data_IF_046824164567
#
_entry.id   IF_046824164567
#
_cell.length_a   1.000
_cell.length_b   1.000
_cell.length_c   1.000
_cell.angle_alpha   90.00
_cell.angle_beta   90.00
_cell.angle_gamma   90.00
#
_symmetry.space_group_name_H-M   'P 1'
#
loop_
_entity.id
_entity.type
_entity.pdbx_description
1 polymer ?
#
# COMPACT_ATOMS: atom_id res chain seq x y z
N UNK A 1 -81.51 36.89 13.33
CA UNK A 1 -82.33 36.15 12.66
C UNK A 1 -81.97 36.78 11.06
N UNK A 2 -81.12 35.64 10.72
CA UNK A 2 -80.30 35.73 9.11
C UNK A 2 -78.70 36.36 9.19
N UNK A 3 -78.21 36.74 8.43
CA UNK A 3 -77.18 35.29 7.26
C UNK A 3 -76.18 36.12 7.25
N UNK A 4 -74.81 35.11 6.85
CA UNK A 4 -73.94 35.35 5.70
C UNK A 4 -73.84 36.77 4.72
N UNK A 5 -72.18 37.27 4.60
CA UNK A 5 -71.21 36.67 5.03
C UNK A 5 -69.70 38.02 5.15
N UNK A 6 -68.64 38.27 5.07
CA UNK A 6 -67.52 37.81 4.70
C UNK A 6 -65.97 38.25 4.98
N UNK A 7 -65.02 37.69 4.58
CA UNK A 7 -63.69 38.54 5.18
C UNK A 7 -62.84 38.01 6.39
N UNK A 8 -61.73 38.58 6.81
CA UNK A 8 -60.61 37.83 6.31
C UNK A 8 -59.29 37.50 7.81
N UNK A 9 -58.40 36.95 6.62
CA UNK A 9 -57.07 36.43 7.29
C UNK A 9 -56.60 36.60 8.52
N UNK A 10 -55.84 35.07 8.63
CA UNK A 10 -54.46 35.54 9.31
C UNK A 10 -53.96 35.27 10.60
N UNK A 11 -53.89 33.81 11.67
CA UNK A 11 -52.29 34.17 12.21
C UNK A 11 -52.65 32.21 13.38
N UNK A 12 -51.64 32.33 13.91
CA UNK A 12 -51.47 30.70 14.67
C UNK A 12 -51.07 31.06 16.39
N UNK A 13 -51.59 30.01 16.73
CA UNK A 13 -50.57 29.02 17.60
C UNK A 13 -51.02 28.00 17.30
N UNK A 14 -50.02 26.84 16.92
CA UNK A 14 -48.86 26.14 17.63
C UNK A 14 -49.19 25.19 19.17
N UNK A 15 -49.22 24.40 19.24
CA UNK A 15 -49.24 23.77 20.40
C UNK A 15 -47.85 22.23 19.93
N UNK A 16 -47.30 22.43 21.41
CA UNK A 16 -46.32 21.67 21.12
C UNK A 16 -46.83 19.57 21.66
N UNK A 17 -45.89 19.10 21.16
CA UNK A 17 -46.31 17.85 21.17
C UNK A 17 -44.11 17.12 21.46
N UNK A 18 -43.97 16.38 22.13
CA UNK A 18 -42.47 16.13 22.87
C UNK A 18 -42.32 14.79 21.85
N UNK A 19 -41.12 15.18 21.00
CA UNK A 19 -40.41 13.64 20.79
C UNK A 19 -38.36 13.88 20.86
N UNK A 20 -37.89 13.48 21.89
CA UNK A 20 -36.40 13.58 22.20
C UNK A 20 -35.74 12.16 21.47
N UNK A 21 -36.27 12.57 20.13
CA UNK A 21 -35.10 11.54 19.10
C UNK A 21 -33.67 11.95 19.43
N UNK A 22 -32.82 11.74 20.57
CA UNK A 22 -31.57 11.54 20.55
C UNK A 22 -31.06 11.11 18.76
N UNK A 23 -30.54 11.76 17.91
CA UNK A 23 -29.39 11.40 17.13
C UNK A 23 -28.07 10.93 17.47
N UNK A 24 -28.60 9.63 17.80
CA UNK A 24 -27.35 8.76 18.00
C UNK A 24 -26.01 9.08 16.87
N UNK A 25 -25.14 9.46 17.91
CA UNK A 25 -24.07 9.93 17.02
C UNK A 25 -23.15 9.09 16.22
N UNK A 26 -23.04 9.63 15.41
CA UNK A 26 -22.51 9.30 14.06
C UNK A 26 -21.12 8.64 14.29
N UNK A 27 -20.47 7.59 14.03
CA UNK A 27 -19.23 6.88 14.42
C UNK A 27 -18.25 7.99 14.82
N UNK A 28 -17.78 8.15 15.90
CA UNK A 28 -16.77 9.37 16.24
C UNK A 28 -15.62 9.65 15.05
N UNK A 29 -15.14 10.15 14.19
CA UNK A 29 -14.20 10.61 13.39
C UNK A 29 -13.00 11.32 14.19
N UNK A 30 -12.20 10.16 14.52
CA UNK A 30 -11.29 10.44 15.23
C UNK A 30 -10.36 11.43 14.87
N UNK A 31 -10.17 12.38 13.60
CA UNK A 31 -9.60 12.98 13.27
C UNK A 31 -11.05 13.52 12.27
N UNK A 32 -11.29 15.77 12.52
CA UNK A 32 -11.82 15.67 12.00
C UNK A 32 -11.34 15.80 10.28
N UNK A 33 -11.90 16.50 9.30
CA UNK A 33 -11.65 16.35 7.81
C UNK A 33 -11.44 18.27 7.49
N UNK A 34 -9.93 18.34 7.88
CA UNK A 34 -8.81 19.41 7.75
C UNK A 34 -7.95 19.36 6.87
N UNK A 35 -7.58 18.42 5.85
CA UNK A 35 -6.56 18.27 4.69
C UNK A 35 -7.78 18.10 3.51
N UNK A 36 -6.72 18.04 2.77
CA UNK A 36 -7.19 17.92 1.34
C UNK A 36 -6.60 16.68 0.99
N UNK A 37 -5.27 15.83 1.28
CA UNK A 37 -5.20 14.32 1.73
C UNK A 37 -4.19 14.06 2.41
N UNK A 38 -4.16 13.05 2.84
CA UNK A 38 -3.60 12.08 4.01
C UNK A 38 -2.80 10.79 3.32
N UNK A 39 -1.75 10.40 3.62
CA UNK A 39 -1.40 8.62 3.41
C UNK A 39 -1.59 7.90 4.71
N UNK A 40 -2.09 6.59 4.70
CA UNK A 40 -1.79 5.71 5.86
C UNK A 40 -0.86 5.97 6.83
N UNK A 41 -0.82 5.87 7.88
CA UNK A 41 -0.25 6.31 9.27
C UNK A 41 1.21 5.48 8.90
N UNK A 42 2.21 5.92 8.73
CA UNK A 42 3.40 5.40 8.75
C UNK A 42 4.21 5.44 10.29
N UNK A 43 4.64 4.50 11.20
CA UNK A 43 5.70 4.77 12.07
C UNK A 43 5.25 5.72 13.10
N UNK A 44 4.16 5.65 12.92
CA UNK A 44 3.12 6.75 13.89
C UNK A 44 2.90 8.17 13.47
N UNK A 45 3.06 8.06 12.50
CA UNK A 45 2.53 9.62 11.23
C UNK A 45 2.47 9.70 10.39
N UNK A 46 1.26 10.38 9.86
CA UNK A 46 0.26 10.28 8.78
C UNK A 46 1.31 11.56 7.55
N UNK A 47 1.57 11.03 6.45
CA UNK A 47 1.82 12.82 5.79
C UNK A 47 0.22 13.08 5.52
N UNK A 48 0.22 14.53 5.52
CA UNK A 48 -0.53 15.28 5.19
C UNK A 48 -0.66 16.52 4.23
N UNK A 49 -1.17 17.10 3.50
CA UNK A 49 -1.63 18.19 2.52
C UNK A 49 -2.65 19.02 3.04
N UNK A 50 -2.41 20.74 3.21
CA UNK A 50 -3.40 21.61 3.42
C UNK A 50 -2.97 22.85 1.90
N UNK A 51 -3.56 23.33 0.91
CA UNK A 51 -3.44 23.73 0.06
C UNK A 51 -1.85 23.17 -0.59
N UNK A 52 -0.73 24.42 -0.72
CA UNK A 52 0.19 23.95 -1.32
C UNK A 52 1.67 23.09 -0.10
N UNK A 53 0.76 23.31 1.18
CA UNK A 53 1.35 22.63 2.46
C UNK A 53 1.16 21.38 2.65
N UNK A 54 2.79 20.76 2.90
CA UNK A 54 2.81 19.67 3.31
C UNK A 54 3.14 19.61 4.70
N UNK A 55 3.17 18.47 5.79
CA UNK A 55 3.09 18.43 6.95
C UNK A 55 2.79 16.67 7.92
N UNK A 56 3.14 16.49 8.77
CA UNK A 56 3.29 14.85 9.24
C UNK A 56 2.57 15.61 10.92
N UNK A 57 1.27 14.51 10.67
CA UNK A 57 0.35 14.47 11.75
C UNK A 57 0.46 13.36 12.47
N UNK A 58 0.31 13.25 14.05
CA UNK A 58 0.35 12.00 14.78
C UNK A 58 -1.28 11.39 14.43
N UNK A 59 -1.32 9.99 15.64
CA UNK A 59 -2.85 9.54 15.33
C UNK A 59 -3.99 10.30 16.12
N UNK A 60 -4.11 11.84 16.77
CA UNK A 60 -4.11 12.39 17.04
C UNK A 60 -5.04 13.34 16.35
N UNK A 61 -4.39 13.75 14.57
CA UNK A 61 -4.30 14.89 14.04
C UNK A 61 -3.69 16.34 13.96
N UNK A 62 -2.78 15.97 14.95
CA UNK A 62 -2.14 17.13 15.42
C UNK A 62 -0.63 17.03 14.69
N UNK A 63 -0.14 18.17 14.03
CA UNK A 63 0.75 18.36 13.96
C UNK A 63 1.80 18.17 14.38
N UNK A 64 2.85 17.19 14.29
CA UNK A 64 3.78 16.27 14.88
C UNK A 64 5.67 16.48 13.82
N UNK A 65 5.44 17.13 13.27
CA UNK A 65 6.51 17.30 11.84
C UNK A 65 5.76 18.19 10.95
N UNK A 66 6.90 19.18 10.67
CA UNK A 66 6.92 20.21 9.76
C UNK A 66 8.35 20.87 8.82
N UNK A 67 8.03 20.24 7.69
CA UNK A 67 9.69 20.79 7.12
C UNK A 67 10.09 21.92 6.96
N UNK A 68 11.48 21.75 7.47
CA UNK A 68 12.24 23.39 7.45
C UNK A 68 12.22 23.95 6.19
N UNK A 69 12.11 22.85 5.05
CA UNK A 69 11.51 23.68 4.02
C UNK A 69 10.98 23.10 3.00
N UNK A 70 10.15 23.95 2.04
CA UNK A 70 9.08 23.71 1.22
C UNK A 70 9.56 22.79 -0.18
N UNK A 71 9.21 21.59 -0.40
CA UNK A 71 9.39 20.45 -1.40
C UNK A 71 8.14 20.17 -2.35
N UNK A 72 8.29 20.05 -3.48
CA UNK A 72 7.44 19.31 -4.64
C UNK A 72 6.67 18.29 -4.31
N UNK A 73 6.81 17.30 -3.68
CA UNK A 73 6.48 16.08 -2.70
C UNK A 73 7.27 15.39 -1.72
N UNK A 74 6.87 14.47 -0.88
CA UNK A 74 7.19 14.08 -0.03
C UNK A 74 6.46 12.31 0.04
N UNK A 75 7.65 11.75 0.81
CA UNK A 75 7.09 10.47 1.04
C UNK A 75 6.85 9.87 2.56
N UNK A 76 5.85 9.08 3.03
CA UNK A 76 5.60 8.77 4.11
C UNK A 76 6.91 8.57 5.04
N UNK A 77 6.99 8.47 6.61
CA UNK A 77 8.48 8.07 7.18
C UNK A 77 8.87 6.87 7.42
N UNK A 78 9.99 6.19 6.89
CA UNK A 78 10.28 4.77 7.07
C UNK A 78 11.82 5.09 7.55
N UNK A 79 12.02 4.12 8.82
CA UNK A 79 13.37 4.51 9.52
C UNK A 79 13.76 5.52 10.02
N UNK A 80 12.65 6.44 10.29
CA UNK A 80 12.57 7.61 10.74
C UNK A 80 13.07 8.94 9.52
N UNK A 81 13.21 8.49 8.28
CA UNK A 81 13.14 9.57 7.05
C UNK A 81 12.43 9.10 5.91
N UNK A 82 11.95 10.49 5.63
CA UNK A 82 11.15 10.42 4.38
C UNK A 82 11.55 10.80 3.39
N UNK A 83 11.45 10.73 1.96
CA UNK A 83 11.34 11.17 0.96
C UNK A 83 11.17 12.29 0.70
N UNK A 84 12.12 13.26 -0.36
CA UNK A 84 11.64 14.83 -0.17
C UNK A 84 12.04 14.75 -2.36
N UNK A 85 11.29 15.41 -2.86
CA UNK A 85 11.41 15.76 -4.49
C UNK A 85 11.85 17.27 -4.34
N UNK A 86 13.39 17.57 -5.32
CA UNK A 86 13.75 19.05 -5.58
C UNK A 86 13.68 19.51 -6.72
N UNK A 87 13.30 19.61 -7.48
CA UNK A 87 13.18 19.77 -9.39
C UNK A 87 13.52 18.51 -9.35
N UNK A 88 14.33 17.68 -10.08
CA UNK A 88 14.82 16.81 -10.69
C UNK A 88 15.09 15.93 -10.18
N UNK A 89 15.78 15.86 -8.68
CA UNK A 89 16.39 14.90 -7.98
C UNK A 89 15.16 14.83 -6.76
N UNK A 90 15.97 13.66 -6.12
CA UNK A 90 15.19 13.30 -4.14
C UNK A 90 16.39 13.55 -3.33
N UNK A 91 15.87 13.96 -2.51
CA UNK A 91 16.74 13.79 -1.10
C UNK A 91 16.20 13.05 -0.02
N UNK A 92 16.42 13.47 1.22
CA UNK A 92 15.67 12.39 2.83
C UNK A 92 15.63 14.03 3.70
N UNK A 93 14.42 13.94 4.54
CA UNK A 93 14.31 14.98 5.70
C UNK A 93 14.20 13.60 6.52
N UNK A 94 14.74 14.01 7.95
CA UNK A 94 14.39 13.45 9.43
C UNK A 94 12.98 13.79 10.13
N UNK A 95 12.56 12.93 11.22
CA UNK A 95 11.59 13.57 11.77
C UNK A 95 11.58 14.91 12.55
N UNK A 96 12.43 15.57 12.35
CA UNK A 96 12.63 17.22 12.73
C UNK A 96 12.27 18.00 11.60
N UNK A 97 12.23 17.71 10.43
CA UNK A 97 11.80 18.10 9.08
C UNK A 97 12.99 18.85 8.56
N UNK A 98 14.31 18.29 8.96
CA UNK A 98 15.56 18.57 8.43
C UNK A 98 15.86 17.98 7.33
N UNK A 99 16.45 18.60 6.18
CA UNK A 99 17.04 17.75 5.47
C UNK A 99 18.06 16.80 6.06
N UNK A 100 18.06 15.55 5.99
CA UNK A 100 19.35 14.72 6.63
C UNK A 100 20.10 14.38 5.17
N UNK A 101 19.58 14.16 4.08
CA UNK A 101 20.46 13.84 3.27
C UNK A 101 19.61 14.72 1.77
N UNK A 102 21.05 15.55 1.28
CA UNK A 102 20.36 16.99 0.21
C UNK A 102 19.93 15.76 -1.02
N UNK A 103 18.78 16.78 -1.69
CA UNK A 103 18.92 16.27 -2.59
C UNK A 103 19.72 16.03 -3.99
N UNK A 104 20.00 14.76 -4.47
CA UNK A 104 21.10 14.64 -5.24
C UNK A 104 20.84 13.51 -6.17
N UNK A 105 20.09 12.22 -6.25
CA UNK A 105 19.45 11.03 -6.67
C UNK A 105 18.55 11.06 -7.73
N UNK A 106 18.73 10.69 -8.90
CA UNK A 106 17.57 10.70 -9.90
C UNK A 106 16.10 10.35 -9.66
N UNK A 107 16.35 8.47 -8.50
CA UNK A 107 15.45 8.49 -8.23
C UNK A 107 15.89 7.81 -6.63
N UNK A 108 14.98 7.71 -5.20
CA UNK A 108 15.05 7.34 -4.18
C UNK A 108 14.19 6.28 -3.99
N UNK A 109 14.67 5.41 -3.18
CA UNK A 109 13.50 4.95 -2.50
C UNK A 109 13.61 4.69 -0.99
N UNK A 110 12.30 3.96 -0.27
CA UNK A 110 12.21 4.43 1.23
C UNK A 110 13.49 3.25 1.92
N UNK A 111 13.41 3.38 3.34
CA UNK A 111 14.85 2.50 3.77
C UNK A 111 14.30 1.39 4.11
N UNK A 112 14.97 0.09 4.20
CA UNK A 112 14.77 -0.93 4.69
C UNK A 112 15.77 -1.81 4.74
N UNK A 113 16.05 -2.34 5.97
CA UNK A 113 16.90 -3.24 6.73
C UNK A 113 19.03 -2.33 6.77
N UNK A 114 18.21 -0.78 6.83
CA UNK A 114 19.26 0.24 7.40
C UNK A 114 19.48 0.71 5.59
N UNK A 115 19.16 0.09 4.93
CA UNK A 115 19.31 0.65 3.04
C UNK A 115 18.18 1.11 2.70
N UNK A 116 18.73 1.99 1.93
CA UNK A 116 17.81 2.43 0.67
C UNK A 116 18.43 2.64 -0.85
N UNK A 117 17.75 1.93 -1.67
CA UNK A 117 18.34 2.24 -3.20
C UNK A 117 18.31 3.14 -3.85
N UNK A 118 18.99 4.07 -4.46
CA UNK A 118 19.34 5.22 -5.23
C UNK A 118 19.88 4.95 -6.14
N UNK A 119 19.38 5.59 -7.46
CA UNK A 119 19.94 5.77 -8.90
C UNK A 119 20.71 7.22 -8.81
N UNK A 120 21.67 6.93 -9.42
CA UNK A 120 22.54 8.13 -9.94
C UNK A 120 22.99 8.11 -11.56
N UNK A 121 22.26 8.50 -12.52
CA UNK A 121 22.20 8.99 -14.19
C UNK A 121 21.41 7.72 -14.07
N UNK A 122 22.31 6.35 -14.61
CA UNK A 122 21.61 5.31 -15.29
C UNK A 122 21.58 3.80 -14.07
N UNK A 123 22.20 4.03 -13.51
CA UNK A 123 22.88 3.25 -12.61
C UNK A 123 22.36 2.96 -10.91
N UNK A 124 21.75 2.36 -10.55
CA UNK A 124 20.95 1.80 -8.95
C UNK A 124 22.54 1.18 -8.16
N UNK A 125 23.15 1.98 -7.15
CA UNK A 125 23.26 1.35 -6.23
C UNK A 125 22.86 1.58 -4.57
N UNK A 126 22.89 1.65 -3.74
CA UNK A 126 22.65 1.74 -2.07
C UNK A 126 23.37 2.94 -1.34
N UNK A 127 22.68 3.31 -0.22
CA UNK A 127 23.07 4.05 0.52
C UNK A 127 22.28 3.48 2.31
N UNK A 128 23.27 4.20 3.33
CA UNK A 128 22.99 4.12 4.69
C UNK A 128 21.99 4.91 5.32
N UNK A 129 21.48 5.64 6.00
CA UNK A 129 20.69 6.35 6.50
C UNK A 129 21.40 7.88 6.70
N UNK A 130 22.98 7.65 6.62
CA UNK A 130 23.48 8.79 6.74
C UNK A 130 24.23 9.27 5.55
N UNK A 131 23.35 9.30 3.98
CA UNK A 131 23.85 9.15 3.04
C UNK A 131 24.64 8.43 2.33
N UNK A 132 25.81 7.95 3.08
CA UNK A 132 27.25 7.00 2.22
C UNK A 132 26.45 5.74 1.97
N UNK A 133 27.09 6.29 0.52
CA UNK A 133 27.21 4.79 -0.49
C UNK A 133 27.74 3.38 0.30
N UNK A 134 27.15 2.76 0.91
CA UNK A 134 27.24 1.46 1.26
C UNK A 134 27.74 0.49 0.02
N UNK A 135 26.72 0.50 -1.46
CA UNK A 135 26.89 -0.39 -2.56
C UNK A 135 26.59 0.60 -3.51
N UNK A 136 28.30 0.33 -4.55
CA UNK A 136 28.46 1.36 -5.83
C UNK A 136 27.39 1.39 -7.00
N UNK A 137 26.95 2.45 -7.72
CA UNK A 137 26.31 1.96 -8.37
C UNK A 137 26.41 1.38 -9.53
N UNK A 138 25.67 0.39 -10.17
CA UNK A 138 26.63 -0.54 -10.87
C UNK A 138 25.23 -1.35 -11.49
N UNK A 139 23.77 -1.98 -10.75
CA UNK A 139 23.24 -2.49 -11.24
C UNK A 139 21.56 -1.46 -12.15
N UNK A 140 21.13 -1.94 -12.61
CA UNK A 140 20.08 -0.97 -13.73
C UNK A 140 18.78 -1.42 -12.94
N UNK A 141 18.52 -2.10 -12.25
CA UNK A 141 17.50 -2.02 -11.76
C UNK A 141 17.42 -3.31 -10.23
N UNK A 142 16.72 -2.54 -9.14
CA UNK A 142 16.49 -3.19 -7.50
C UNK A 142 15.47 -3.76 -6.92
N UNK A 143 14.77 -5.12 -6.58
CA UNK A 143 13.67 -4.84 -5.86
C UNK A 143 14.26 -4.00 -4.33
N UNK A 144 15.02 -3.69 -4.27
CA UNK A 144 15.62 -3.02 -2.62
C UNK A 144 15.69 -4.20 -1.94
N UNK A 145 16.26 -4.05 -0.49
CA UNK A 145 16.42 -5.07 0.67
C UNK A 145 15.78 -5.55 0.87
N UNK A 146 15.07 -7.14 1.20
CA UNK A 146 14.02 -7.34 2.30
C UNK A 146 14.61 -8.73 2.69
N UNK A 147 14.41 -9.16 4.03
CA UNK A 147 15.11 -10.17 4.97
C UNK A 147 16.70 -10.52 4.73
N UNK A 148 16.85 -9.38 4.32
CA UNK A 148 18.71 -9.25 4.50
C UNK A 148 19.43 -9.81 2.48
N UNK A 149 18.40 -9.78 1.67
CA UNK A 149 18.73 -10.00 0.22
C UNK A 149 18.34 -9.06 -0.76
N UNK A 150 18.59 -8.33 -1.86
CA UNK A 150 17.95 -7.81 -3.07
C UNK A 150 18.02 -8.22 -3.96
N UNK A 151 16.60 -8.34 -4.68
CA UNK A 151 17.31 -8.77 -6.43
C UNK A 151 17.95 -7.33 -6.78
N UNK A 152 18.56 -8.24 -7.64
CA UNK A 152 19.58 -7.02 -8.62
C UNK A 152 19.39 -7.30 -10.25
N UNK A 153 19.12 -6.37 -10.86
CA UNK A 153 19.16 -6.93 -12.35
C UNK A 153 20.53 -6.46 -13.18
N UNK A 154 21.17 -7.73 -13.45
CA UNK A 154 22.61 -7.11 -14.03
C UNK A 154 22.48 -8.44 -15.85
N UNK A 155 23.18 -7.65 -16.75
CA UNK A 155 22.95 -8.37 -18.01
C UNK A 155 21.64 -9.09 -18.59
N UNK A 156 21.17 -8.32 -17.84
CA UNK A 156 19.23 -8.49 -18.74
C UNK A 156 18.72 -9.46 -17.61
N UNK A 157 19.62 -10.39 -17.04
CA UNK A 157 19.05 -11.22 -16.00
C UNK A 157 18.58 -10.65 -14.42
N UNK A 158 17.89 -11.21 -13.51
CA UNK A 158 18.27 -11.15 -11.91
C UNK A 158 19.54 -12.30 -11.41
N UNK A 159 19.37 -11.80 -10.56
CA UNK A 159 20.29 -12.53 -9.38
C UNK A 159 20.01 -11.96 -7.65
N UNK A 160 20.49 -12.38 -6.67
CA UNK A 160 20.33 -11.25 -5.31
C UNK A 160 21.66 -11.19 -5.00
N UNK A 161 21.81 -10.15 -4.22
CA UNK A 161 23.03 -9.92 -3.31
C UNK A 161 22.52 -9.61 -2.10
N UNK A 162 23.70 -9.68 -1.03
CA UNK A 162 23.55 -9.82 0.28
C UNK A 162 23.81 -7.62 0.62
N UNK A 163 23.78 -7.17 1.98
CA UNK A 163 23.71 -6.03 2.53
C UNK A 163 25.09 -5.54 2.17
N UNK A 164 26.37 -6.31 1.66
CA UNK A 164 27.65 -5.46 1.32
C UNK A 164 27.67 -5.46 -0.22
N UNK A 165 27.00 -6.03 -1.09
CA UNK A 165 26.91 -5.96 -2.70
C UNK A 165 27.48 -7.09 -2.69
N UNK A 166 27.63 -8.27 -2.11
CA UNK A 166 28.20 -9.55 -2.64
C UNK A 166 26.80 -10.69 -3.35
N UNK A 167 27.07 -11.11 -4.36
CA UNK A 167 26.04 -12.08 -5.05
C UNK A 167 26.20 -13.46 -4.76
N UNK A 168 25.18 -13.53 -3.75
CA UNK A 168 24.57 -14.99 -3.22
C UNK A 168 24.22 -15.49 -3.99
N UNK A 169 22.90 -15.20 -5.23
CA UNK A 169 22.56 -16.15 -6.13
C UNK A 169 22.96 -15.29 -7.64
N UNK A 170 23.69 -15.86 -8.31
CA UNK A 170 24.02 -15.63 -9.52
C UNK A 170 23.16 -15.18 -10.83
N UNK A 171 23.11 -14.14 -11.33
CA UNK A 171 22.16 -13.49 -12.12
C UNK A 171 21.52 -14.70 -13.45
N UNK A 172 20.53 -15.12 -13.36
CA UNK A 172 19.70 -16.20 -14.01
C UNK A 172 18.58 -16.60 -14.58
N UNK A 173 17.68 -15.50 -13.59
CA UNK A 173 16.32 -15.29 -13.45
C UNK A 173 16.17 -14.31 -14.76
N UNK A 174 14.35 -14.45 -15.39
CA UNK A 174 14.24 -13.60 -16.37
C UNK A 174 13.77 -12.37 -15.48
N UNK A 175 13.12 -12.84 -14.21
CA UNK A 175 12.13 -11.23 -13.21
C UNK A 175 12.45 -12.48 -12.00
N UNK A 176 12.72 -11.50 -10.98
CA UNK A 176 12.53 -11.76 -9.26
C UNK A 176 11.48 -10.73 -8.90
N UNK A 177 11.08 -11.25 -7.69
CA UNK A 177 10.75 -10.29 -6.24
C UNK A 177 11.60 -10.39 -4.93
N UNK A 178 11.67 -9.33 -4.26
CA UNK A 178 11.46 -9.44 -2.82
C UNK A 178 11.68 -10.49 -2.31
N UNK A 179 12.21 -10.83 -1.39
CA UNK A 179 11.81 -11.93 -0.19
C UNK A 179 11.05 -11.51 0.63
N UNK A 180 9.91 -12.61 0.89
CA UNK A 180 9.15 -12.51 1.93
C UNK A 180 8.81 -14.16 2.68
N UNK A 181 8.60 -14.07 3.85
CA UNK A 181 8.27 -15.58 4.35
C UNK A 181 9.44 -16.51 4.16
N UNK A 182 10.69 -16.27 3.98
CA UNK A 182 11.99 -16.94 3.69
C UNK A 182 12.10 -16.84 2.20
N UNK A 183 11.25 -16.94 1.23
CA UNK A 183 10.91 -17.05 -0.60
C UNK A 183 11.03 -15.93 -1.17
N UNK A 184 11.47 -16.54 -2.46
CA UNK A 184 11.18 -14.95 -3.29
C UNK A 184 10.49 -15.90 -4.77
N UNK A 185 10.02 -15.23 -5.14
CA UNK A 185 8.80 -15.55 -6.53
C UNK A 185 9.69 -15.19 -7.62
N UNK A 186 10.41 -16.04 -8.56
CA UNK A 186 11.21 -15.60 -9.83
C UNK A 186 10.74 -16.07 -10.91
N UNK A 187 10.71 -15.68 -12.25
CA UNK A 187 10.81 -15.74 -13.81
C UNK A 187 12.14 -16.70 -14.20
N UNK A 188 11.72 -17.79 -14.90
CA UNK A 188 12.49 -18.82 -15.68
C UNK A 188 11.88 -18.65 -17.21
N UNK A 189 12.45 -18.83 -17.99
CA UNK A 189 11.95 -18.71 -19.23
C UNK A 189 10.59 -17.52 -18.98
N UNK A 190 9.32 -18.19 -19.20
CA UNK A 190 8.16 -17.15 -19.33
C UNK A 190 7.04 -17.89 -17.82
N UNK A 191 7.69 -18.84 -17.42
CA UNK A 191 7.09 -19.20 -16.06
C UNK A 191 7.71 -18.77 -14.92
N UNK A 192 6.48 -18.52 -13.66
CA UNK A 192 6.55 -18.60 -11.88
C UNK A 192 7.67 -19.34 -11.36
N UNK A 193 8.30 -19.31 -11.05
CA UNK A 193 8.39 -20.55 -9.72
C UNK A 193 8.79 -20.04 -8.42
N UNK A 194 9.34 -20.40 -7.35
CA UNK A 194 9.96 -19.68 -5.96
C UNK A 194 11.00 -20.74 -5.55
N UNK A 195 12.05 -19.72 -5.02
CA UNK A 195 13.45 -19.90 -4.51
C UNK A 195 13.72 -19.83 -2.64
N UNK A 196 14.01 -20.17 -2.12
CA UNK A 196 14.50 -19.88 -0.88
C UNK A 196 15.80 -18.94 -1.23
N UNK A 197 16.54 -19.14 0.38
CA UNK A 197 17.82 -17.93 0.10
C UNK A 197 18.93 -18.25 -0.27
N UNK A 198 18.91 -19.44 -0.93
CA UNK A 198 19.98 -19.84 -1.31
C UNK A 198 19.74 -20.46 -2.78
N UNK A 199 18.80 -19.69 -3.54
CA UNK A 199 18.88 -19.89 -4.96
C UNK A 199 18.15 -21.23 -5.54
N UNK A 200 18.12 -22.19 -4.43
CA UNK A 200 17.51 -23.22 -5.08
C UNK A 200 15.92 -23.05 -5.01
N UNK A 201 15.45 -23.91 -5.92
CA UNK A 201 13.95 -23.60 -6.07
C UNK A 201 13.18 -24.82 -5.42
N UNK A 202 12.38 -23.85 -4.77
CA UNK A 202 11.29 -24.90 -3.60
C UNK A 202 10.58 -25.63 -4.55
N UNK A 203 9.49 -24.93 -5.42
CA UNK A 203 8.91 -25.78 -6.28
C UNK A 203 9.18 -24.73 -7.56
N UNK A 204 9.19 -25.75 -9.12
CA UNK A 204 9.52 -25.25 -10.37
C UNK A 204 8.55 -24.36 -10.91
N UNK A 205 8.91 -23.70 -11.83
CA UNK A 205 8.14 -22.30 -12.50
C UNK A 205 6.68 -22.93 -13.39
N UNK A 206 5.72 -22.81 -12.57
CA UNK A 206 4.64 -23.24 -13.29
C UNK A 206 3.51 -22.32 -13.43
N UNK A 207 3.69 -20.80 -12.54
CA UNK A 207 2.08 -20.48 -13.19
C UNK A 207 3.03 -19.24 -14.08
N UNK A 208 1.59 -18.06 -14.75
CA UNK A 208 1.72 -16.93 -15.91
C UNK A 208 1.91 -15.92 -15.01
N UNK A 209 2.02 -15.80 -13.38
CA UNK A 209 2.54 -14.67 -12.78
C UNK A 209 1.89 -15.32 -11.24
N UNK A 210 3.47 -14.60 -10.14
CA UNK A 210 3.35 -14.82 -8.93
C UNK A 210 3.75 -13.48 -8.26
N UNK A 211 3.39 -13.63 -6.94
CA UNK A 211 3.68 -12.34 -5.85
C UNK A 211 4.21 -13.24 -4.88
N UNK A 212 5.12 -11.97 -3.80
CA UNK A 212 5.41 -12.63 -2.30
C UNK A 212 4.54 -13.01 -1.89
N UNK A 213 4.30 -14.08 -0.70
CA UNK A 213 3.95 -14.40 0.32
C UNK A 213 3.40 -13.36 1.34
N UNK A 214 2.19 -13.50 1.61
CA UNK A 214 1.76 -12.38 2.73
C UNK A 214 1.20 -13.57 3.61
N UNK A 215 1.21 -13.11 4.98
CA UNK A 215 0.17 -14.41 6.40
C UNK A 215 0.26 -15.84 5.53
N UNK A 216 1.31 -16.48 4.82
CA UNK A 216 1.64 -17.97 4.50
C UNK A 216 1.04 -18.11 3.03
N UNK A 217 0.43 -17.18 2.60
CA UNK A 217 -0.21 -17.47 1.20
C UNK A 217 0.00 -16.22 0.22
N UNK A 218 0.08 -16.75 -1.13
CA UNK A 218 0.60 -15.90 -2.04
C UNK A 218 -0.34 -15.79 -3.33
N UNK A 219 -0.80 -14.75 -3.93
CA UNK A 219 -1.21 -15.11 -5.32
C UNK A 219 -0.61 -15.36 -6.38
N UNK A 220 -1.33 -16.67 -7.36
CA UNK A 220 -0.41 -17.04 -8.35
C UNK A 220 -1.65 -16.70 -9.91
N UNK A 221 -1.26 -16.30 -10.79
CA UNK A 221 -2.20 -16.37 -12.04
C UNK A 221 -1.74 -17.99 -13.00
N UNK A 222 -3.05 -18.13 -13.40
CA UNK A 222 -2.68 -19.21 -14.53
C UNK A 222 -3.76 -19.04 -15.74
N UNK A 223 -3.00 -18.91 -16.99
CA UNK A 223 -4.06 -18.07 -17.74
C UNK A 223 -4.46 -16.66 -17.18
N UNK A 224 -5.62 -15.95 -17.81
CA UNK A 224 -6.50 -14.81 -17.06
C UNK A 224 -6.57 -14.67 -16.07
N UNK A 225 -6.84 -15.77 -14.85
CA UNK A 225 -7.27 -16.13 -13.35
C UNK A 225 -6.45 -15.67 -12.64
N UNK A 226 -6.45 -15.20 -11.42
CA UNK A 226 -5.81 -15.72 -10.34
C UNK A 226 -6.41 -16.69 -9.23
N UNK A 227 -5.49 -16.92 -8.37
CA UNK A 227 -5.67 -18.13 -7.58
C UNK A 227 -4.75 -18.16 -6.05
N UNK A 228 -4.29 -18.89 -5.40
CA UNK A 228 -3.47 -18.98 -4.11
C UNK A 228 -2.78 -20.03 -4.22
N UNK A 229 -1.75 -20.05 -3.83
CA UNK A 229 -0.71 -21.33 -3.27
C UNK A 229 -0.29 -20.48 -1.84
N UNK A 230 0.21 -22.05 -1.00
CA UNK A 230 1.09 -21.68 0.42
C UNK A 230 2.22 -22.32 -0.10
N UNK A 231 2.66 -21.47 1.07
CA UNK A 231 4.75 -21.49 1.37
C UNK A 231 5.12 -22.64 0.49
N UNK A 232 4.54 -24.15 0.43
CA UNK A 232 4.87 -25.47 0.09
C UNK A 232 4.62 -25.41 -1.98
N UNK A 233 3.47 -24.75 -2.15
CA UNK A 233 3.30 -24.64 -3.53
C UNK A 233 2.33 -25.13 -3.73
N UNK A 234 1.65 -25.63 -2.76
CA UNK A 234 0.42 -26.42 -3.02
C UNK A 234 -0.93 -25.21 -3.17
N UNK A 235 -1.57 -25.34 -4.05
CA UNK A 235 -3.27 -24.41 -4.69
C UNK A 235 -4.06 -24.67 -3.20
N UNK A 236 -4.09 -23.80 -2.84
CA UNK A 236 -4.93 -23.45 -1.81
C UNK A 236 -6.53 -22.85 -2.27
N UNK A 237 -6.41 -22.55 -3.13
CA UNK A 237 -7.40 -21.68 -4.07
C UNK A 237 -7.38 -21.68 -5.63
N UNK A 238 -8.22 -22.55 -6.29
CA UNK A 238 -7.48 -22.72 -7.76
C UNK A 238 -7.96 -21.37 -7.99
N UNK A 239 -6.94 -20.86 -9.35
CA UNK A 239 -7.78 -19.98 -10.12
C UNK A 239 -9.11 -19.91 -10.79
N UNK A 240 -9.36 -18.70 -10.84
CA UNK A 240 -10.87 -18.38 -11.28
C UNK A 240 -11.12 -16.97 -10.75
N UNK A 241 -10.25 -16.02 -9.55
CA UNK A 241 -10.91 -14.38 -9.75
C UNK A 241 -9.85 -13.62 -10.94
N UNK A 242 -11.16 -12.78 -11.36
CA UNK A 242 -10.25 -11.79 -12.34
C UNK A 242 -9.34 -10.92 -12.30
N UNK A 243 -9.37 -10.89 -10.95
CA UNK A 243 -8.11 -9.79 -9.91
C UNK A 243 -8.45 -10.18 -8.32
N UNK A 244 -7.18 -10.48 -7.78
CA UNK A 244 -7.37 -10.83 -6.51
C UNK A 244 -5.58 -10.32 -6.04
N UNK A 245 -6.06 -9.28 -4.96
CA UNK A 245 -4.86 -9.17 -4.06
C UNK A 245 -3.90 -9.98 -2.98
N UNK A 246 -3.17 -9.56 -2.29
CA UNK A 246 -2.17 -10.11 -1.27
C UNK A 246 -3.32 -10.02 0.26
N UNK A 247 -2.91 -11.15 0.93
CA UNK A 247 -3.86 -11.01 1.97
C UNK A 247 -3.19 -10.85 3.35
N UNK A 248 -4.19 -9.61 3.93
CA UNK A 248 -4.28 -8.18 4.80
C UNK A 248 -5.33 -8.99 6.01
N UNK A 249 -5.15 -8.49 7.07
CA UNK A 249 -6.18 -9.19 8.34
C UNK A 249 -6.95 -10.10 7.94
N UNK A 250 -6.16 -11.19 7.52
CA UNK A 250 -6.69 -12.40 7.14
C UNK A 250 -7.60 -12.82 6.23
N UNK A 251 -8.35 -11.62 5.13
CA UNK A 251 -8.77 -11.38 4.07
C UNK A 251 -8.25 -11.22 2.69
N UNK A 252 -8.26 -11.33 1.48
CA UNK A 252 -8.05 -10.47 0.32
C UNK A 252 -9.41 -10.15 -0.56
N UNK A 253 -8.90 -8.83 -1.12
CA UNK A 253 -9.48 -8.20 -2.14
C UNK A 253 -9.72 -9.29 -3.31
N UNK A 254 -11.00 -9.32 -3.61
CA UNK A 254 -11.42 -10.23 -5.08
C UNK A 254 -12.12 -9.66 -5.58
N UNK A 255 -11.89 -10.38 -7.24
CA UNK A 255 -13.25 -9.72 -8.55
C UNK A 255 -13.27 -10.68 -9.02
N UNK A 256 -14.58 -10.88 -9.03
CA UNK A 256 -15.62 -11.89 -9.66
C UNK A 256 -16.62 -10.75 -10.19
N UNK A 257 -16.54 -11.59 -11.78
CA UNK A 257 -17.40 -10.64 -12.66
C UNK A 257 -17.59 -9.28 -12.99
N UNK A 258 -16.74 -8.60 -13.06
CA UNK A 258 -16.34 -7.06 -12.56
C UNK A 258 -16.69 -6.58 -11.24
N UNK A 259 -17.25 -7.00 -10.20
CA UNK A 259 -17.28 -6.66 -8.90
C UNK A 259 -16.65 -7.46 -7.99
N UNK A 260 -16.37 -6.27 -7.08
CA UNK A 260 -15.43 -6.47 -5.55
C UNK A 260 -16.30 -7.10 -4.90
N UNK A 261 -15.38 -8.38 -4.21
CA UNK A 261 -15.50 -8.70 -2.72
C UNK A 261 -14.04 -9.47 -2.01
N UNK A 262 -14.79 -9.89 -0.53
CA UNK A 262 -13.35 -10.65 -0.26
C UNK A 262 -13.56 -11.69 -0.06
N UNK A 263 -11.91 -12.71 0.01
CA UNK A 263 -12.19 -13.65 0.18
C UNK A 263 -11.52 -14.49 1.46
N UNK A 264 -11.76 -15.05 2.07
CA UNK A 264 -10.84 -15.96 3.37
C UNK A 264 -9.57 -16.62 2.64
N UNK A 265 -8.90 -17.33 3.10
CA UNK A 265 -7.51 -18.28 3.13
C UNK A 265 -7.79 -19.58 2.36
N UNK A 266 -9.69 -19.72 2.71
CA UNK A 266 -9.93 -21.18 2.54
C UNK A 266 -10.44 -20.79 0.89
N UNK A 267 -11.02 -19.80 0.26
CA UNK A 267 -11.28 -19.11 -1.10
C UNK A 267 -13.10 -19.09 -0.15
N UNK A 268 -13.92 -19.55 0.35
CA UNK A 268 -14.65 -18.47 0.38
C UNK A 268 -15.02 -17.24 0.66
N UNK A 269 -16.02 -16.81 0.38
CA UNK A 269 -15.87 -15.31 0.51
C UNK A 269 -16.79 -14.72 1.65
N UNK A 270 -15.90 -13.99 2.47
CA UNK A 270 -16.47 -13.43 3.53
C UNK A 270 -17.31 -12.94 3.44
N UNK A 271 -16.83 -11.98 2.37
CA UNK A 271 -18.39 -10.95 2.12
C UNK A 271 -18.34 -10.73 0.65
N UNK A 272 -19.39 -10.83 0.11
CA UNK A 272 -19.94 -11.12 -1.72
C UNK A 272 -19.35 -10.32 -2.34
N UNK A 273 -19.20 -10.63 -4.12
CA UNK A 273 -18.92 -9.47 -4.31
C UNK A 273 -19.92 -8.90 -5.11
N UNK A 274 -19.50 -7.44 -4.68
CA UNK A 274 -20.97 -6.75 -5.19
C UNK A 274 -20.53 -4.98 -5.02
N UNK A 275 -19.45 -4.80 -4.98
CA UNK A 275 -19.06 -3.07 -4.94
C UNK A 275 -18.47 -3.07 -6.45
N UNK A 276 -18.78 -1.78 -6.80
CA UNK A 276 -18.32 -1.33 -7.83
C UNK A 276 -16.37 -0.87 -7.78
N UNK A 277 -16.27 -0.18 -6.43
CA UNK A 277 -14.97 -0.05 -6.17
C UNK A 277 -14.55 -0.45 -4.93
N UNK A 278 -13.32 -1.13 -4.40
CA UNK A 278 -13.24 -1.70 -2.91
C UNK A 278 -11.42 -2.05 -2.70
N UNK A 279 -11.11 -1.26 -1.51
CA UNK A 279 -9.94 -1.72 -1.75
C UNK A 279 -9.13 -2.47 -0.72
N UNK A 280 -8.06 -2.83 -0.13
CA UNK A 280 -7.40 -4.03 1.33
C UNK A 280 -7.88 -3.62 2.73
N UNK A 281 -7.68 -4.40 3.22
CA UNK A 281 -8.19 -4.62 4.28
C UNK A 281 -6.82 -3.75 5.26
N UNK A 282 -6.52 -3.12 6.12
CA UNK A 282 -5.47 -2.56 6.99
C UNK A 282 -6.16 -1.92 8.23
N UNK A 283 -5.63 -2.63 9.00
CA UNK A 283 -5.91 -2.31 10.69
C UNK A 283 -7.51 -2.51 10.88
N UNK A 284 -7.84 -3.54 9.80
CA UNK A 284 -9.17 -4.33 9.98
C UNK A 284 -10.41 -2.80 9.48
N UNK A 285 -9.72 -2.14 8.51
CA UNK A 285 -10.64 -1.31 8.16
C UNK A 285 -10.50 -1.33 6.45
N UNK A 286 -11.66 -0.93 5.43
CA UNK A 286 -11.45 -1.20 3.82
C UNK A 286 -12.81 -0.28 3.63
N UNK A 287 -12.04 0.85 2.72
CA UNK A 287 -13.00 1.82 1.89
C UNK A 287 -13.77 1.25 0.91
N UNK A 288 -15.42 1.09 0.57
CA UNK A 288 -15.48 0.54 -0.62
C UNK A 288 -16.83 1.07 -0.98
N UNK A 289 -17.40 1.25 -2.93
CA UNK A 289 -18.47 1.65 -3.16
C UNK A 289 -19.25 0.83 -4.00
N UNK A 290 -20.95 0.50 -3.77
CA UNK A 290 -21.88 -0.26 -3.77
C UNK A 290 -22.21 0.02 -5.15
N UNK A 291 -22.77 0.79 -5.67
CA UNK A 291 -23.52 1.65 -6.85
C UNK A 291 -23.61 2.46 -7.59
N UNK A 292 -23.07 3.18 -8.13
CA UNK A 292 -24.04 4.66 -8.94
C UNK A 292 -23.36 5.54 -8.49
N UNK A 293 -24.48 6.18 -6.69
CA UNK A 293 -25.12 7.54 -6.33
C UNK A 293 -23.92 7.41 -5.43
N UNK A 294 -23.13 5.90 -4.89
CA UNK A 294 -23.19 5.88 -3.02
C UNK A 294 -22.01 6.75 -2.57
N UNK A 295 -22.03 7.17 -1.88
CA UNK A 295 -21.00 7.80 -1.13
C UNK A 295 -19.84 6.73 -0.23
N UNK A 296 -18.51 6.88 -0.45
CA UNK A 296 -17.62 5.95 -0.27
C UNK A 296 -17.59 5.85 1.50
N UNK A 297 -17.91 4.67 1.48
CA UNK A 297 -18.21 3.56 2.52
C UNK A 297 -16.94 2.77 3.49
N UNK A 298 -17.09 2.14 4.64
CA UNK A 298 -15.93 1.79 5.31
C UNK A 298 -16.51 0.68 6.12
N UNK A 299 -15.97 -0.71 5.77
CA UNK A 299 -16.65 -1.66 5.81
C UNK A 299 -15.49 -2.05 6.88
N UNK A 300 -15.72 -2.86 7.71
CA UNK A 300 -14.87 -3.59 9.40
C UNK A 300 -15.05 -4.69 9.06
N UNK A 301 -14.01 -5.68 8.96
CA UNK A 301 -13.44 -7.01 9.30
C UNK A 301 -14.51 -7.41 10.56
N UNK A 302 -14.82 -8.20 10.89
CA UNK A 302 -15.57 -9.03 11.61
C UNK A 302 -14.33 -9.54 13.28
#
# INVERSE_FOLDING_TARGET
MLLIRLLSTIAHPSLLLTSSTRVAASPVMAIAPQFDSASDFSEGLALVQRGDRFQYVDRQGKVAVSPEFEFESYSPFWEGLAIVKAGATYGYINRQGRVAIAAQFNSASRFFEGLASVRFNKNVGFINRQGEVVIKPQFQLTSGFSEGLAAVKVEQKYGYIDPKGKLIIQPKFTDGSRFSQGSAAVKIGDRWGYIDKTGKIIFRPQFDGAFHFSESIARVRSGDRWGYINTKGRVIIPPRFSFASDFSDGLALVQIDEKWGYSDKTGKLAIAAKFEFASDFREGLAPVKLNGNGDLSILRAK
#
